data_IF_083832706246
#
_entry.id   IF_083832706246
#
_cell.length_a   1.000
_cell.length_b   1.000
_cell.length_c   1.000
_cell.angle_alpha   90.00
_cell.angle_beta   90.00
_cell.angle_gamma   90.00
#
_symmetry.space_group_name_H-M   'P 1'
#
loop_
_entity.id
_entity.type
_entity.pdbx_description
1 polymer ?
#
# COMPACT_ATOMS: atom_id res chain seq x y z
N UNK A 1 -10.63 9.26 2.27
CA UNK A 1 -9.82 8.08 1.28
C UNK A 1 -9.46 8.04 0.01
N UNK A 2 -10.79 8.24 -1.03
CA UNK A 2 -10.60 8.54 -2.51
C UNK A 2 -9.44 9.42 -3.06
N UNK A 3 -9.40 10.52 -2.64
CA UNK A 3 -8.47 11.74 -3.39
C UNK A 3 -6.86 10.46 -2.81
N UNK A 4 -6.65 10.35 -2.04
CA UNK A 4 -5.04 10.32 -1.42
C UNK A 4 -5.07 8.89 -1.90
N UNK A 5 -6.00 7.80 -2.30
CA UNK A 5 -5.51 6.54 -3.22
C UNK A 5 -5.74 6.98 -4.51
N UNK A 6 -5.95 8.05 -4.86
CA UNK A 6 -5.36 8.61 -6.47
C UNK A 6 -4.38 8.78 -6.30
N UNK A 7 -3.34 9.44 -5.21
CA UNK A 7 -2.19 9.94 -5.05
C UNK A 7 -1.25 8.59 -5.48
N UNK A 8 -1.22 7.98 -4.39
CA UNK A 8 -0.40 6.87 -4.32
C UNK A 8 -0.65 5.57 -5.06
N UNK A 9 -2.17 5.20 -5.85
CA UNK A 9 -2.30 4.43 -6.17
C UNK A 9 -1.58 4.64 -7.70
N UNK A 10 -1.43 5.83 -8.83
CA UNK A 10 -0.91 6.41 -9.69
C UNK A 10 -0.02 6.46 -9.49
N UNK A 11 0.51 6.89 -8.36
CA UNK A 11 2.32 6.75 -8.04
C UNK A 11 2.85 5.54 -8.30
N UNK A 12 2.11 4.14 -7.52
CA UNK A 12 2.51 2.63 -7.62
C UNK A 12 2.52 2.44 -9.57
N UNK A 13 1.15 2.35 -9.80
CA UNK A 13 1.44 2.23 -11.02
C UNK A 13 2.54 2.41 -12.13
N UNK A 14 2.23 4.13 -12.39
CA UNK A 14 2.91 4.63 -13.23
C UNK A 14 4.54 4.45 -12.60
N UNK A 15 5.02 3.90 -11.04
CA UNK A 15 6.82 3.58 -10.50
C UNK A 15 6.83 2.10 -11.16
N UNK A 16 5.63 1.15 -11.39
CA UNK A 16 5.89 0.14 -11.88
C UNK A 16 5.66 0.09 -13.58
N UNK A 17 5.27 1.08 -14.34
CA UNK A 17 5.65 1.33 -15.51
C UNK A 17 6.81 1.83 -15.90
N UNK A 18 7.76 2.60 -14.85
CA UNK A 18 9.06 3.00 -14.94
C UNK A 18 9.99 1.95 -14.94
N UNK A 19 9.73 1.14 -14.32
CA UNK A 19 10.38 -0.57 -13.89
C UNK A 19 9.95 -1.61 -15.03
N UNK A 20 9.39 -1.59 -15.49
CA UNK A 20 8.60 -2.47 -16.49
C UNK A 20 9.49 -2.04 -18.08
N UNK A 21 9.86 -0.89 -18.12
CA UNK A 21 10.52 0.32 -18.92
C UNK A 21 11.78 -0.11 -19.15
N UNK A 22 12.30 -0.10 -17.59
CA UNK A 22 13.96 -0.76 -17.02
C UNK A 22 14.10 -1.63 -17.64
N UNK A 23 13.39 -2.82 -17.26
CA UNK A 23 13.48 -3.99 -17.17
C UNK A 23 12.98 -4.86 -18.86
N UNK A 24 13.59 -4.05 -19.44
CA UNK A 24 12.90 -4.49 -20.86
C UNK A 24 11.55 -5.29 -21.15
N UNK A 25 10.75 -4.47 -20.89
CA UNK A 25 9.34 -4.78 -20.39
C UNK A 25 9.13 -6.25 -20.03
N UNK A 26 10.00 -6.72 -19.27
CA UNK A 26 9.85 -7.57 -17.93
C UNK A 26 8.59 -7.45 -17.09
N UNK A 27 7.89 -8.22 -16.40
CA UNK A 27 6.52 -7.59 -15.69
C UNK A 27 7.26 -8.78 -14.59
N UNK A 28 7.10 -10.15 -14.78
CA UNK A 28 7.34 -11.01 -13.78
C UNK A 28 8.55 -10.42 -13.08
N UNK A 29 7.93 -10.23 -11.33
CA UNK A 29 9.22 -9.99 -10.25
C UNK A 29 9.94 -11.30 -10.30
N UNK A 30 9.79 -12.73 -10.61
CA UNK A 30 10.74 -13.59 -10.50
C UNK A 30 11.85 -13.50 -10.97
N UNK A 31 12.14 -12.59 -12.12
CA UNK A 31 12.88 -12.60 -13.02
C UNK A 31 13.67 -11.06 -13.14
N UNK A 32 13.10 -9.93 -11.86
CA UNK A 32 13.77 -9.39 -11.82
C UNK A 32 14.26 -9.08 -10.61
N UNK A 33 15.45 -7.83 -9.78
CA UNK A 33 16.32 -7.98 -8.48
C UNK A 33 17.45 -7.05 -8.69
N UNK A 34 17.53 -5.87 -7.81
CA UNK A 34 19.02 -5.77 -7.49
C UNK A 34 19.07 -4.98 -8.18
N UNK A 35 17.80 -4.01 -8.89
CA UNK A 35 18.25 -2.72 -9.69
C UNK A 35 18.06 -1.09 -9.01
N UNK A 36 17.95 -1.60 -7.49
CA UNK A 36 17.92 0.07 -6.59
C UNK A 36 19.15 0.88 -7.02
N UNK A 37 20.26 0.20 -7.55
CA UNK A 37 20.97 1.36 -7.71
C UNK A 37 21.22 1.78 -9.25
N UNK A 38 20.68 1.12 -9.81
CA UNK A 38 20.52 1.59 -11.68
C UNK A 38 19.15 2.70 -11.63
N UNK A 39 18.04 2.12 -11.04
CA UNK A 39 16.77 3.43 -11.09
C UNK A 39 16.39 3.97 -9.60
N UNK A 40 17.56 4.40 -8.94
CA UNK A 40 17.20 5.42 -7.48
C UNK A 40 15.70 6.14 -7.27
N UNK A 41 15.80 7.00 -8.59
CA UNK A 41 14.55 7.53 -8.43
C UNK A 41 13.07 6.69 -8.41
N UNK A 42 12.92 6.07 -9.46
CA UNK A 42 11.83 5.45 -9.16
C UNK A 42 11.75 4.30 -7.80
N UNK A 43 12.73 3.72 -7.74
CA UNK A 43 13.20 3.36 -6.10
C UNK A 43 12.26 4.03 -4.97
N UNK A 44 12.87 5.49 -4.86
CA UNK A 44 12.55 6.10 -3.88
C UNK A 44 10.99 7.03 -3.83
N UNK A 45 10.42 6.57 -4.98
CA UNK A 45 9.02 6.91 -5.33
C UNK A 45 8.43 6.14 -5.18
N UNK A 46 8.69 4.34 -5.36
CA UNK A 46 7.69 3.43 -5.10
C UNK A 46 7.68 3.02 -3.58
N UNK A 47 8.60 3.24 -2.89
CA UNK A 47 9.05 3.32 -1.47
C UNK A 47 7.99 4.10 -0.98
N UNK A 48 7.85 5.70 -1.08
CA UNK A 48 7.19 6.07 -0.72
C UNK A 48 5.87 5.97 -1.25
N UNK A 49 5.39 5.58 -2.30
CA UNK A 49 3.67 5.21 -2.45
C UNK A 49 3.16 4.03 -1.96
N UNK A 50 4.51 3.08 -1.47
CA UNK A 50 4.02 1.54 -0.49
C UNK A 50 4.00 2.01 0.93
N UNK A 51 5.28 3.21 1.29
CA UNK A 51 4.45 3.44 2.74
C UNK A 51 3.45 4.18 3.03
N UNK A 52 2.88 5.03 1.62
CA UNK A 52 1.47 5.56 1.72
C UNK A 52 0.72 4.66 1.90
N UNK A 53 0.62 3.69 1.11
CA UNK A 53 -0.62 2.92 0.95
C UNK A 53 -0.73 1.80 2.14
N UNK A 54 0.42 1.43 2.66
CA UNK A 54 0.29 0.67 4.18
C UNK A 54 0.25 1.53 5.34
N UNK A 55 -0.12 3.05 5.10
CA UNK A 55 -0.79 3.63 6.33
C UNK A 55 0.53 3.99 7.41
N UNK A 56 1.33 3.94 7.04
CA UNK A 56 2.67 4.28 8.07
C UNK A 56 2.49 5.85 8.06
N UNK A 57 2.72 6.45 9.61
CA UNK A 57 3.00 7.76 10.25
C UNK A 57 3.54 8.95 9.01
N UNK A 58 2.99 9.81 8.78
CA UNK A 58 3.53 11.02 7.91
C UNK A 58 2.84 10.76 6.70
N UNK A 59 2.77 9.73 6.07
CA UNK A 59 1.65 9.96 5.05
C UNK A 59 0.83 9.66 4.87
N UNK A 60 0.10 10.20 3.14
CA UNK A 60 -1.46 10.59 3.24
C UNK A 60 -2.38 9.04 3.73
N UNK A 61 -1.62 7.77 3.35
CA UNK A 61 -2.52 6.91 4.08
C UNK A 61 -2.68 7.12 5.27
N UNK A 62 -1.86 7.47 6.11
CA UNK A 62 -2.42 7.43 7.80
C UNK A 62 -3.78 8.26 8.11
N UNK A 63 -3.54 9.62 7.68
CA UNK A 63 -4.84 10.37 7.46
C UNK A 63 -5.98 9.75 7.08
N UNK A 64 -5.85 9.15 6.22
CA UNK A 64 -7.23 8.59 5.25
C UNK A 64 -8.37 7.52 5.70
N UNK A 65 -7.06 6.78 5.74
CA UNK A 65 -7.41 5.07 6.24
C UNK A 65 -7.82 4.77 7.49
N UNK A 66 -7.05 5.29 8.29
CA UNK A 66 -6.81 5.10 10.04
C UNK A 66 -8.11 5.92 10.39
N UNK A 67 -8.60 6.92 10.28
CA UNK A 67 -9.90 7.50 10.13
C UNK A 67 -11.18 6.42 9.72
N UNK A 68 -10.98 5.88 8.71
CA UNK A 68 -12.09 4.87 8.45
C UNK A 68 -12.26 3.82 9.42
N UNK A 69 -10.79 3.21 9.95
CA UNK A 69 -10.73 1.84 11.03
C UNK A 69 -11.77 2.55 12.27
N UNK A 70 -11.39 3.71 12.46
CA UNK A 70 -11.78 4.45 13.96
C UNK A 70 -13.40 4.44 13.44
N UNK A 71 -13.40 5.23 12.46
CA UNK A 71 -14.80 4.88 12.26
C UNK A 71 -15.59 3.86 12.51
N UNK A 72 -15.04 2.73 11.77
CA UNK A 72 -15.95 1.56 11.93
C UNK A 72 -15.90 1.15 13.35
N UNK A 73 -15.01 1.17 14.08
CA UNK A 73 -14.99 0.69 15.47
C UNK A 73 -15.57 1.50 16.45
N UNK A 74 -16.05 3.24 16.40
CA UNK A 74 -16.78 4.19 17.25
C UNK A 74 -18.15 3.64 17.07
N UNK A 75 -18.91 3.29 15.81
CA UNK A 75 -20.14 3.00 15.42
C UNK A 75 -20.16 1.92 16.49
N UNK A 76 -19.71 0.96 16.89
CA UNK A 76 -20.43 0.06 18.28
C UNK A 76 -21.62 -0.98 17.50
N UNK A 77 -21.33 -1.05 16.61
CA UNK A 77 -22.67 -2.03 15.76
C UNK A 77 -21.67 -3.59 15.04
N UNK A 78 -22.20 -4.26 15.53
CA UNK A 78 -21.55 -5.56 14.91
C UNK A 78 -21.29 -5.48 13.51
N UNK A 79 -22.00 -4.69 12.66
CA UNK A 79 -21.27 -4.67 11.35
C UNK A 79 -19.90 -3.88 11.25
N UNK A 80 -19.86 -2.41 11.92
CA UNK A 80 -19.15 -1.57 11.88
C UNK A 80 -17.61 -2.37 12.68
N UNK A 81 -17.73 -3.19 13.74
CA UNK A 81 -16.24 -4.07 14.06
C UNK A 81 -16.10 -5.18 13.28
N UNK A 82 -17.31 -5.99 12.56
CA UNK A 82 -16.47 -6.53 11.72
C UNK A 82 -15.53 -6.09 10.52
N UNK A 83 -16.61 -4.82 10.17
CA UNK A 83 -15.68 -3.73 9.22
C UNK A 83 -14.36 -3.53 9.73
N UNK A 84 -14.24 -3.49 10.68
CA UNK A 84 -12.85 -2.82 11.34
C UNK A 84 -12.15 -3.98 11.80
N UNK A 85 -12.59 -5.30 12.12
CA UNK A 85 -11.97 -6.33 12.02
C UNK A 85 -10.58 -7.13 10.45
N UNK A 86 -11.34 -6.64 9.31
CA UNK A 86 -11.70 -6.62 8.09
C UNK A 86 -10.61 -5.96 7.66
N UNK A 87 -10.80 -4.58 7.99
CA UNK A 87 -9.94 -3.75 7.36
C UNK A 87 -8.52 -3.80 8.19
N UNK A 88 -8.67 -4.15 9.87
CA UNK A 88 -7.23 -4.67 10.35
C UNK A 88 -6.60 -5.59 9.65
N UNK A 89 -7.02 -6.97 9.49
CA UNK A 89 -6.32 -7.72 8.73
C UNK A 89 -5.82 -7.55 7.49
N UNK A 90 -7.14 -6.50 6.25
CA UNK A 90 -6.12 -6.42 5.36
C UNK A 90 -5.29 -5.26 5.15
N UNK A 91 -4.82 -4.51 6.39
CA UNK A 91 -3.93 -3.63 6.50
C UNK A 91 -3.12 -4.47 6.53
N UNK A 92 -2.64 -5.69 7.48
CA UNK A 92 -1.04 -6.59 7.33
C UNK A 92 -0.93 -6.84 6.02
N UNK A 93 -2.04 -7.57 5.27
CA UNK A 93 -1.76 -7.73 3.69
C UNK A 93 -1.36 -7.18 3.17
N UNK A 94 -2.10 -6.15 3.22
CA UNK A 94 -1.77 -4.96 2.20
C UNK A 94 0.15 -4.01 2.25
N UNK A 95 0.82 -4.20 3.45
CA UNK A 95 1.84 -4.00 4.03
C UNK A 95 2.75 -5.05 3.39
N UNK A 96 2.50 -6.16 3.87
CA UNK A 96 2.76 -7.64 3.43
C UNK A 96 3.21 -7.96 2.03
N UNK A 97 2.15 -7.20 1.38
CA UNK A 97 2.03 -7.91 -0.27
C UNK A 97 3.30 -6.37 -0.95
N UNK A 98 3.06 -5.43 -0.72
CA UNK A 98 3.93 -4.30 -0.85
C UNK A 98 5.06 -4.35 -1.00
N UNK A 99 5.60 -5.27 0.28
CA UNK A 99 7.07 -5.09 0.38
C UNK A 99 7.29 -6.54 0.04
N UNK A 100 6.64 -7.20 -0.59
CA UNK A 100 7.18 -8.47 -1.09
C UNK A 100 7.41 -8.28 -2.70
N UNK A 101 6.63 -7.05 -3.15
CA UNK A 101 6.57 -6.06 -4.65
C UNK A 101 8.07 -5.39 -4.63
N UNK A 102 8.01 -4.82 -3.17
CA UNK A 102 9.60 -3.96 -3.09
C UNK A 102 11.06 -4.45 -3.24
N UNK A 103 10.85 -5.50 -2.29
CA UNK A 103 12.13 -6.47 -1.94
C UNK A 103 12.04 -7.39 -3.75
N UNK A 104 11.38 -7.99 -3.88
CA UNK A 104 11.37 -8.70 -5.01
C UNK A 104 11.62 -7.74 -6.48
N UNK A 105 11.29 -6.61 -6.34
CA UNK A 105 12.07 -5.81 -7.80
C UNK A 105 13.18 -5.61 -7.32
N UNK A 106 13.25 -4.69 -6.46
CA UNK A 106 14.86 -3.86 -6.36
C UNK A 106 15.90 -4.27 -5.51
N UNK A 107 15.40 -5.66 -4.46
CA UNK A 107 16.44 -6.01 -3.71
C UNK A 107 16.84 -7.61 -4.17
N UNK A 108 18.17 -8.35 -3.52
CA UNK A 108 18.51 -9.45 -3.56
C UNK A 108 19.51 -9.39 -4.79
N UNK A 109 19.58 -10.40 -5.09
CA UNK A 109 20.33 -11.45 -6.53
C UNK A 109 19.51 -10.56 -7.31
N UNK A 110 20.54 -10.04 -8.88
CA UNK A 110 19.53 -9.90 -10.25
C UNK A 110 19.31 -11.34 -10.29
N UNK A 111 18.14 -11.75 -11.19
CA UNK A 111 17.69 -12.84 -11.75
C UNK A 111 17.06 -12.27 -12.67
N UNK A 112 17.16 -11.24 -13.75
CA UNK A 112 17.15 -11.20 -15.13
C UNK A 112 18.88 -11.62 -15.36
N UNK A 113 18.31 -11.72 -17.44
CA UNK A 113 19.81 -12.12 -17.65
C UNK A 113 21.00 -11.05 -18.29
N UNK A 114 21.91 -10.85 -18.23
CA UNK A 114 23.17 -10.11 -18.34
C UNK A 114 23.20 -8.89 -19.45
N UNK A 115 22.08 -9.26 -20.73
CA UNK A 115 22.07 -7.86 -21.24
C UNK A 115 20.92 -7.38 -21.00
N UNK A 116 19.61 -7.68 -20.46
CA UNK A 116 18.36 -6.47 -19.43
C UNK A 116 19.58 -5.67 -18.43
N UNK A 117 20.11 -6.80 -17.55
CA UNK A 117 20.58 -5.92 -16.30
C UNK A 117 21.83 -4.63 -17.13
N UNK A 118 22.90 -4.95 -18.41
CA UNK A 118 23.36 -4.06 -18.57
C UNK A 118 22.11 -2.75 -19.51
N UNK A 119 21.21 -3.03 -19.74
CA UNK A 119 20.30 -1.73 -20.27
C UNK A 119 19.56 -1.21 -19.50
N UNK A 120 19.53 -1.52 -18.02
CA UNK A 120 18.70 -0.91 -16.75
C UNK A 120 19.21 0.36 -16.61
N UNK A 121 18.45 1.59 -16.75
CA UNK A 121 18.32 2.78 -16.57
C UNK A 121 17.33 3.57 -15.95
N UNK A 122 17.20 5.16 -15.29
CA UNK A 122 16.29 5.38 -15.42
C UNK A 122 15.45 5.90 -16.39
N UNK A 123 14.08 5.77 -15.85
CA UNK A 123 13.21 5.93 -17.04
C UNK A 123 13.34 7.88 -17.51
N UNK A 124 13.00 7.77 -18.40
CA UNK A 124 13.07 9.53 -19.06
C UNK A 124 12.21 10.61 -18.86
N UNK A 125 12.74 11.83 -18.21
CA UNK A 125 11.74 12.59 -17.25
C UNK A 125 10.24 12.78 -17.64
N UNK A 126 9.88 12.49 -18.90
CA UNK A 126 8.30 12.68 -18.97
C UNK A 126 7.72 11.53 -18.14
N UNK A 127 8.14 10.52 -17.76
CA UNK A 127 7.85 9.47 -17.02
C UNK A 127 7.98 9.88 -15.61
N UNK A 128 8.99 10.62 -15.05
CA UNK A 128 9.50 11.19 -13.88
C UNK A 128 8.97 12.41 -13.09
N UNK A 129 9.15 13.28 -14.13
CA UNK A 129 8.10 14.25 -13.74
C UNK A 129 6.79 14.01 -12.59
N UNK A 130 5.59 12.98 -13.77
CA UNK A 130 4.25 12.79 -12.64
C UNK A 130 4.52 11.76 -11.53
N UNK A 131 6.03 11.32 -11.59
CA UNK A 131 5.93 10.78 -10.54
C UNK A 131 6.18 11.38 -9.02
N UNK A 132 7.23 12.62 -9.43
CA UNK A 132 7.26 13.27 -8.32
C UNK A 132 6.04 14.58 -7.70
N UNK A 133 5.20 14.70 -8.82
CA UNK A 133 4.04 15.29 -8.31
C UNK A 133 3.23 14.41 -7.46
N UNK A 134 2.98 13.38 -8.15
CA UNK A 134 2.31 12.45 -7.77
C UNK A 134 3.01 11.43 -5.64
N UNK A 135 3.96 11.45 -6.00
CA UNK A 135 5.10 11.52 -4.77
C UNK A 135 4.81 12.43 -4.03
N UNK A 136 4.98 13.77 -3.86
CA UNK A 136 4.43 14.89 -3.52
C UNK A 136 3.13 14.66 -2.55
N UNK A 137 1.64 14.23 -3.70
CA UNK A 137 0.43 14.34 -3.16
C UNK A 137 0.42 12.77 -2.22
N UNK A 138 1.19 11.91 -2.27
CA UNK A 138 1.38 10.29 -1.28
C UNK A 138 1.87 11.02 -0.22
N UNK A 139 2.61 11.76 -0.22
CA UNK A 139 3.16 12.59 1.43
C UNK A 139 2.31 13.12 2.16
N UNK A 140 2.20 14.52 1.52
CA UNK A 140 1.48 15.82 2.01
C UNK A 140 -0.08 15.85 1.65
N UNK A 141 -0.58 14.74 0.77
CA UNK A 141 -2.20 15.20 0.05
C UNK A 141 -2.90 14.94 1.50
N UNK A 142 -2.56 13.66 2.73
CA UNK A 142 -3.20 13.65 3.63
C UNK A 142 -3.85 14.30 4.68
N UNK A 143 -2.36 15.31 5.26
CA UNK A 143 -2.37 15.93 6.38
C UNK A 143 -2.65 17.47 5.80
N UNK A 144 -2.39 17.83 4.56
CA UNK A 144 -3.34 19.12 3.95
C UNK A 144 -4.54 19.22 3.51
N UNK A 145 -4.90 17.90 3.52
CA UNK A 145 -6.66 18.24 3.22
C UNK A 145 -7.83 17.51 4.26
N UNK A 146 -7.19 16.89 5.29
CA UNK A 146 -7.72 16.84 6.52
C UNK A 146 -8.33 17.34 7.10
N UNK A 147 -7.98 18.52 7.34
CA UNK A 147 -8.85 19.49 8.09
C UNK A 147 -9.82 19.65 7.50
N UNK A 148 -10.19 19.68 6.19
CA UNK A 148 -10.86 20.29 5.19
C UNK A 148 -11.86 18.83 4.79
N UNK A 149 -11.61 17.96 5.22
CA UNK A 149 -12.34 16.38 4.86
C UNK A 149 -12.81 15.40 6.16
N UNK A 150 -11.68 15.87 6.49
CA UNK A 150 -12.40 15.53 7.95
C UNK A 150 -12.29 15.82 9.86
N UNK A 151 -11.31 17.12 9.02
CA UNK A 151 -11.17 17.77 10.57
C UNK A 151 -12.06 18.75 11.02
N UNK A 152 -12.01 19.86 11.94
CA UNK A 152 -12.41 20.98 11.97
C UNK A 152 -13.40 21.75 10.71
N UNK A 153 -12.67 21.77 9.60
CA UNK A 153 -13.67 22.68 8.75
C UNK A 153 -14.42 21.48 7.73
N UNK A 154 -14.57 20.37 7.95
CA UNK A 154 -15.57 18.75 7.09
C UNK A 154 -16.89 19.58 7.14
N UNK A 155 -17.44 20.22 8.14
CA UNK A 155 -18.90 20.32 7.68
C UNK A 155 -19.24 21.53 6.79
N UNK A 156 -18.63 22.38 7.09
CA UNK A 156 -17.78 24.20 6.12
C UNK A 156 -17.60 23.41 4.89
N UNK A 157 -17.02 22.33 4.63
CA UNK A 157 -16.29 21.84 3.18
C UNK A 157 -17.63 21.15 2.37
N UNK A 158 -18.22 20.31 3.06
CA UNK A 158 -19.24 19.39 2.45
C UNK A 158 -20.71 20.23 2.35
N UNK A 159 -20.80 21.20 3.36
CA UNK A 159 -22.04 21.60 3.48
C UNK A 159 -23.35 20.20 3.41
N UNK A 160 -23.77 20.54 2.45
CA UNK A 160 -25.09 19.73 2.18
C UNK A 160 -24.94 18.16 1.45
N UNK A 161 -23.61 18.38 1.20
CA UNK A 161 -23.42 17.28 0.06
C UNK A 161 -23.25 15.64 0.51
N UNK A 162 -23.30 15.77 1.88
CA UNK A 162 -22.99 14.41 2.74
C UNK A 162 -24.15 14.18 3.70
N UNK A 163 -25.57 13.48 2.93
CA UNK A 163 -26.19 13.14 4.26
C UNK A 163 -25.55 12.20 5.39
N UNK A 164 -24.85 12.83 6.74
CA UNK A 164 -24.49 11.62 7.66
C UNK A 164 -26.13 11.39 8.41
N UNK A 165 -26.43 10.66 8.84
CA UNK A 165 -27.61 9.97 9.80
C UNK A 165 -27.34 9.75 10.87
N UNK A 166 -27.40 10.34 11.81
CA UNK A 166 -27.18 9.93 13.43
C UNK A 166 -26.55 10.79 14.29
N UNK A 167 -25.59 10.43 14.94
CA UNK A 167 -24.59 11.17 16.03
C UNK A 167 -23.41 11.40 15.49
N UNK A 168 -22.40 12.35 15.43
CA UNK A 168 -21.49 12.53 14.77
C UNK A 168 -20.59 11.74 15.03
N UNK A 169 -20.17 9.90 14.28
CA UNK A 169 -18.83 9.10 13.86
C UNK A 169 -18.12 9.61 13.84
N UNK A 170 -17.74 10.87 13.18
CA UNK A 170 -15.95 11.34 12.93
C UNK A 170 -15.72 12.10 14.46
N UNK A 171 -16.29 12.79 15.32
CA UNK A 171 -16.13 13.17 16.05
C UNK A 171 -16.00 12.08 17.26
N UNK A 172 -16.38 11.01 17.36
CA UNK A 172 -16.70 9.69 17.82
C UNK A 172 -15.40 9.04 17.58
N UNK A 173 -15.10 8.71 16.41
CA UNK A 173 -14.04 8.20 15.99
C UNK A 173 -12.48 8.98 16.36
N UNK A 174 -12.24 10.43 17.28
CA UNK A 174 -10.94 10.72 17.63
C UNK A 174 -10.89 10.27 18.87
N UNK A 175 -12.53 10.00 19.62
CA UNK A 175 -12.22 9.34 21.12
C UNK A 175 -12.40 7.89 20.82
N UNK A 176 -12.29 6.79 20.54
CA UNK A 176 -11.68 5.73 20.31
C UNK A 176 -10.66 5.16 21.68
N UNK A 177 -10.49 4.00 22.49
CA UNK A 177 -9.31 3.56 22.73
C UNK A 177 -7.74 4.24 22.27
N UNK A 178 -6.71 4.28 22.60
CA UNK A 178 -5.78 4.57 21.83
C UNK A 178 -4.80 3.20 20.95
N UNK A 179 -5.34 1.73 21.74
CA UNK A 179 -5.11 1.02 20.96
C UNK A 179 -5.65 0.90 19.77
N UNK A 180 -7.27 1.46 19.31
CA UNK A 180 -7.60 1.43 17.62
C UNK A 180 -6.86 1.89 17.09
N UNK A 181 -6.19 2.65 16.57
CA UNK A 181 -5.60 3.48 15.99
C UNK A 181 -3.95 2.64 15.73
N UNK A 182 -3.46 2.10 16.96
CA UNK A 182 -2.04 1.78 16.93
C UNK A 182 -2.28 0.17 16.51
N UNK A 183 -3.35 -0.11 16.30
CA UNK A 183 -3.29 -1.61 15.73
C UNK A 183 -3.17 -1.94 14.07
N UNK A 184 -3.94 -1.25 13.17
CA UNK A 184 -3.59 -1.13 12.21
C UNK A 184 -1.60 -0.77 11.86
N UNK A 185 -1.33 -0.28 12.95
CA UNK A 185 0.14 0.52 12.69
C UNK A 185 1.14 -1.09 13.00
N UNK A 186 0.78 -1.32 14.23
CA UNK A 186 1.32 -2.92 14.77
C UNK A 186 1.06 -4.19 13.51
N UNK A 187 0.40 -4.05 12.87
CA UNK A 187 -0.39 -4.79 12.05
C UNK A 187 0.71 -4.77 10.82
N UNK A 188 0.52 -3.35 10.30
CA UNK A 188 1.35 -3.17 8.96
C UNK A 188 2.49 -3.44 8.78
N UNK A 189 3.40 -2.61 9.86
CA UNK A 189 4.66 -2.84 10.45
C UNK A 189 5.04 -4.58 10.81
N UNK A 190 4.30 -5.02 11.58
CA UNK A 190 4.19 -6.54 11.39
C UNK A 190 4.32 -7.73 9.77
N UNK A 191 3.67 -6.84 8.94
CA UNK A 191 3.49 -7.44 7.79
C UNK A 191 4.57 -6.56 6.88
N UNK A 192 5.10 -5.53 7.46
CA UNK A 192 6.08 -5.16 6.58
C UNK A 192 7.68 -6.19 6.90
N UNK A 193 7.86 -6.66 8.40
CA UNK A 193 8.82 -7.47 8.76
C UNK A 193 8.69 -8.59 8.43
N UNK A 194 7.24 -9.67 8.08
CA UNK A 194 7.28 -10.66 7.13
C UNK A 194 7.70 -10.65 6.33
N UNK A 195 7.71 -9.88 5.37
CA UNK A 195 7.84 -9.28 4.23
C UNK A 195 9.89 -9.64 4.08
N UNK A 196 10.51 -8.77 4.59
CA UNK A 196 11.34 -9.27 4.90
C UNK A 196 12.18 -10.29 5.40
N UNK A 197 11.78 -10.83 6.10
CA UNK A 197 11.82 -12.53 6.22
C UNK A 197 11.50 -12.97 5.56
N UNK A 198 10.90 -13.08 4.88
CA UNK A 198 10.32 -14.08 3.81
C UNK A 198 11.42 -13.85 2.42
N UNK A 199 11.54 -12.28 2.59
CA UNK A 199 11.97 -12.20 0.80
C UNK A 199 13.31 -11.72 0.71
N UNK A 200 13.71 -11.47 2.10
CA UNK A 200 15.60 -10.91 2.14
C UNK A 200 16.07 -11.78 3.29
N UNK A 201 15.71 -12.45 4.39
CA UNK A 201 16.52 -13.46 5.44
C UNK A 201 16.31 -14.84 4.99
N UNK A 202 14.83 -14.92 4.81
CA UNK A 202 14.89 -17.06 4.76
C UNK A 202 14.21 -16.95 3.86
N UNK A 203 14.65 -16.92 2.15
CA UNK A 203 13.46 -16.86 1.15
C UNK A 203 13.12 -18.59 0.93
N UNK A 204 13.90 -19.23 1.58
CA UNK A 204 12.79 -20.65 1.53
C UNK A 204 11.45 -20.24 2.66
N UNK A 205 11.04 -19.69 3.10
CA UNK A 205 9.66 -19.63 3.83
C UNK A 205 8.44 -19.63 2.56
N UNK A 206 8.73 -18.95 1.98
CA UNK A 206 7.49 -19.29 0.91
C UNK A 206 7.09 -20.45 0.04
N UNK A 207 8.55 -21.13 0.13
CA UNK A 207 8.66 -22.44 -0.83
C UNK A 207 7.65 -23.31 0.52
N UNK A 208 8.28 -23.47 1.58
CA UNK A 208 7.77 -24.11 2.47
C UNK A 208 5.86 -24.30 2.92
N UNK A 209 5.93 -22.53 2.71
CA UNK A 209 4.28 -22.83 2.93
C UNK A 209 3.65 -23.23 2.04
N UNK A 210 3.90 -22.84 0.62
CA UNK A 210 3.57 -23.23 -0.80
C UNK A 210 3.29 -24.72 -0.76
N UNK A 211 4.00 -25.54 -0.52
CA UNK A 211 4.34 -26.97 -0.13
C UNK A 211 2.96 -27.33 0.88
N UNK A 212 3.14 -26.91 2.23
CA UNK A 212 1.97 -27.40 3.31
C UNK A 212 0.46 -26.83 3.31
N UNK A 213 0.65 -25.56 2.08
CA UNK A 213 -1.25 -25.12 1.99
C UNK A 213 -1.43 -24.90 0.66
N UNK A 214 -0.97 -26.02 0.22
CA UNK A 214 -0.87 -26.15 -1.43
C UNK A 214 -2.63 -26.00 -1.57
N UNK A 215 -3.53 -26.65 -1.26
CA UNK A 215 -5.05 -26.41 -1.85
C UNK A 215 -5.01 -25.04 -1.39
N UNK A 216 -5.43 -24.37 -0.33
CA UNK A 216 -5.23 -22.87 -0.19
C UNK A 216 -4.85 -21.49 -1.38
N UNK A 217 -3.19 -22.00 -1.28
CA UNK A 217 -2.42 -21.12 -2.43
C UNK A 217 -2.56 -21.33 -4.15
N UNK A 218 -3.62 -22.76 -3.85
CA UNK A 218 -3.68 -22.66 -5.31
C UNK A 218 -5.29 -21.88 -5.66
N UNK A 219 -6.33 -21.94 -4.81
CA UNK A 219 -7.31 -21.10 -4.60
C UNK A 219 -6.96 -19.83 -4.56
N UNK A 220 -5.88 -18.91 -3.99
CA UNK A 220 -5.56 -17.59 -4.03
C UNK A 220 -4.43 -17.28 -5.86
N UNK A 221 -4.41 -18.45 -5.96
CA UNK A 221 -3.25 -17.99 -7.06
C UNK A 221 -4.18 -18.63 -8.62
N UNK A 222 -5.20 -18.82 -8.66
CA UNK A 222 -6.14 -19.14 -9.06
C UNK A 222 -7.61 -18.23 -9.44
N UNK A 223 -7.06 -16.99 -8.55
CA UNK A 223 -8.01 -15.83 -8.46
C UNK A 223 -9.13 -16.34 -7.81
N UNK A 224 -9.51 -17.08 -7.39
CA UNK A 224 -10.28 -17.68 -6.51
C UNK A 224 -11.38 -18.61 -7.70
N UNK A 225 -10.75 -18.79 -8.45
CA UNK A 225 -11.66 -19.83 -9.61
C UNK A 225 -12.78 -19.16 -10.28
N UNK A 226 -12.92 -17.29 -9.84
CA UNK A 226 -14.01 -16.68 -10.24
C UNK A 226 -13.73 -16.97 -11.90
N UNK A 227 -12.55 -16.87 -12.25
CA UNK A 227 -12.26 -16.21 -14.19
C UNK A 227 -13.04 -17.61 -14.57
N UNK A 228 -13.08 -18.62 -14.27
CA UNK A 228 -13.44 -19.77 -15.04
C UNK A 228 -15.12 -20.40 -14.50
N UNK A 229 -15.61 -19.91 -13.97
CA UNK A 229 -16.87 -19.47 -13.60
C UNK A 229 -17.84 -19.06 -14.69
#
# INVERSE_FOLDING_TARGET
HLMTHAFFKALLFLGAGSVIHAMSDEQDMRRMGGIWRLIPVTYILMWVGSLALAGIPFFAGYYSKDMILESDFAVHTRAGLFAFEMGVAAAFLTAFYSWRLLLMTFHGAPRADHDTMHHVHESPRIMLIPLYVLGFGAVFAGAIFFPLFVGEYHVNFWGASILTRGEDVLEAAHHVPHWVPLLPLVLAVSGIGLGYLCYLWKTDLPGVFVRMFRPVYKLFYNKWYFDEL
#
